data_IF_253490164562
#
_entry.id   IF_253490164562
#
_cell.length_a   1.000
_cell.length_b   1.000
_cell.length_c   1.000
_cell.angle_alpha   90.00
_cell.angle_beta   90.00
_cell.angle_gamma   90.00
#
_symmetry.space_group_name_H-M   'P 1'
#
loop_
_entity.id
_entity.type
_entity.pdbx_description
1 polymer ?
#
# COMPACT_ATOMS: atom_id res chain seq x y z
N UNK A 1 -21.87 -18.88 3.48
CA UNK A 1 -23.27 -17.74 3.18
C UNK A 1 -23.30 -16.91 4.06
N UNK A 2 -22.62 -15.27 4.53
CA UNK A 2 -22.37 -14.81 5.28
C UNK A 2 -23.88 -13.73 5.21
N UNK A 3 -24.55 -14.31 6.54
CA UNK A 3 -25.44 -13.06 7.25
C UNK A 3 -25.15 -12.60 8.11
N UNK A 4 -25.04 -10.97 7.27
CA UNK A 4 -24.95 -9.81 8.37
C UNK A 4 -26.69 -9.49 8.85
N UNK A 5 -26.62 -9.49 10.22
CA UNK A 5 -27.86 -8.89 10.75
C UNK A 5 -27.63 -7.62 10.89
N UNK A 6 -28.57 -7.05 10.48
CA UNK A 6 -28.34 -5.44 10.47
C UNK A 6 -28.50 -5.49 12.33
N UNK A 7 -28.11 -4.59 13.14
CA UNK A 7 -28.25 -4.09 14.45
C UNK A 7 -29.32 -3.29 13.94
N UNK A 8 -30.80 -3.62 14.71
CA UNK A 8 -31.55 -2.64 14.89
C UNK A 8 -31.71 -1.69 15.59
N UNK A 9 -32.03 -0.57 14.69
CA UNK A 9 -31.75 0.88 15.90
C UNK A 9 -32.47 0.76 17.04
N UNK A 10 -33.49 0.02 17.57
CA UNK A 10 -34.00 -0.18 18.70
C UNK A 10 -33.31 -0.83 19.82
N UNK A 11 -32.07 -1.34 19.51
CA UNK A 11 -31.19 -2.13 20.75
C UNK A 11 -30.43 -0.82 20.87
N UNK A 12 -30.09 -0.16 20.11
CA UNK A 12 -29.50 1.27 20.48
C UNK A 12 -29.98 2.00 21.47
N UNK A 13 -31.28 2.35 21.50
CA UNK A 13 -32.26 3.60 22.29
C UNK A 13 -31.80 2.90 23.50
N UNK A 14 -32.43 1.14 24.08
CA UNK A 14 -32.29 0.79 25.20
C UNK A 14 -30.67 1.00 26.31
N UNK A 15 -29.59 0.42 25.04
CA UNK A 15 -28.17 0.81 25.59
C UNK A 15 -27.89 2.55 26.14
N UNK A 16 -28.27 3.24 25.01
CA UNK A 16 -28.18 4.71 25.24
C UNK A 16 -29.12 5.48 26.48
N UNK A 17 -29.88 5.58 27.04
CA UNK A 17 -30.92 5.35 27.73
C UNK A 17 -31.03 5.22 29.43
N UNK A 18 -30.43 4.25 29.96
CA UNK A 18 -29.98 3.55 31.17
C UNK A 18 -28.73 3.32 31.67
N UNK A 19 -27.51 3.93 31.02
CA UNK A 19 -26.03 4.15 31.57
C UNK A 19 -25.40 5.61 31.34
N UNK A 20 -25.16 5.74 32.89
CA UNK A 20 -24.21 7.13 32.18
C UNK A 20 -23.20 7.33 31.87
N UNK A 21 -23.14 8.50 31.13
CA UNK A 21 -22.32 8.75 30.10
C UNK A 21 -21.27 8.45 29.83
N UNK A 22 -20.23 7.85 30.76
CA UNK A 22 -18.97 7.99 30.92
C UNK A 22 -18.70 6.17 31.23
N UNK A 23 -19.73 5.57 31.21
CA UNK A 23 -19.73 3.89 31.00
C UNK A 23 -19.29 3.43 29.69
N UNK A 24 -20.36 4.16 28.75
CA UNK A 24 -20.60 3.58 27.62
C UNK A 24 -19.43 3.40 26.70
N UNK A 25 -18.50 4.71 26.92
CA UNK A 25 -17.01 5.33 26.21
C UNK A 25 -15.94 4.58 26.28
N UNK A 26 -16.23 3.96 27.59
CA UNK A 26 -15.03 2.68 28.84
C UNK A 26 -15.33 1.24 27.84
N UNK A 27 -16.54 0.77 27.53
CA UNK A 27 -16.77 -0.71 26.99
C UNK A 27 -16.53 -0.79 25.54
N UNK A 28 -16.83 0.91 24.84
CA UNK A 28 -16.43 0.62 23.29
C UNK A 28 -15.17 0.59 22.76
N UNK A 29 -14.66 0.93 23.53
CA UNK A 29 -12.95 1.76 22.65
C UNK A 29 -11.72 0.63 22.87
N UNK A 30 -11.65 -0.10 23.83
CA UNK A 30 -10.45 -1.37 23.60
C UNK A 30 -10.91 -2.49 24.33
N UNK A 31 -9.94 -3.57 23.27
CA UNK A 31 -10.31 -4.91 23.58
C UNK A 31 -9.16 -5.05 24.85
N UNK A 32 -9.87 -5.81 25.71
CA UNK A 32 -9.04 -5.30 27.08
C UNK A 32 -8.71 -6.42 27.57
N UNK A 33 -7.46 -7.53 27.68
CA UNK A 33 -7.35 -8.36 28.44
C UNK A 33 -7.30 -8.25 29.70
N UNK A 34 -8.53 -9.17 30.46
CA UNK A 34 -8.68 -9.02 31.76
C UNK A 34 -7.67 -9.94 32.24
N UNK A 35 -7.00 -10.76 32.19
CA UNK A 35 -6.13 -11.24 32.98
C UNK A 35 -5.04 -10.46 33.77
N UNK A 36 -4.86 -10.77 35.02
CA UNK A 36 -3.81 -10.42 35.58
C UNK A 36 -2.19 -10.99 35.46
N UNK A 37 -1.51 -10.36 34.61
CA UNK A 37 -0.36 -10.60 34.47
C UNK A 37 -0.32 -11.62 33.10
N UNK A 38 -0.56 -11.66 32.27
CA UNK A 38 -0.64 -12.80 31.51
C UNK A 38 0.82 -12.49 30.62
N UNK A 39 1.34 -11.67 30.73
CA UNK A 39 2.93 -11.78 30.16
C UNK A 39 4.35 -12.40 30.92
N UNK A 40 3.34 -12.49 32.41
CA UNK A 40 4.36 -12.96 33.19
C UNK A 40 5.86 -12.20 33.34
N UNK A 41 5.39 -11.18 33.32
CA UNK A 41 6.55 -9.75 33.73
C UNK A 41 6.51 -9.54 35.13
N UNK A 42 5.72 -9.95 36.11
CA UNK A 42 6.09 -9.89 37.10
C UNK A 42 5.31 -11.34 37.79
N UNK A 43 6.63 -12.17 37.61
CA UNK A 43 6.69 -13.52 37.29
C UNK A 43 4.69 -14.03 37.52
N UNK A 44 4.61 -14.90 38.36
CA UNK A 44 3.03 -15.79 38.67
C UNK A 44 2.16 -14.74 39.46
N UNK A 45 2.67 -13.51 39.92
CA UNK A 45 1.86 -12.75 40.36
C UNK A 45 0.27 -12.87 40.16
N UNK A 46 -1.02 -13.07 40.81
CA UNK A 46 -2.30 -13.11 39.96
C UNK A 46 -2.61 -14.43 39.50
N UNK A 47 -1.73 -15.35 39.30
CA UNK A 47 -2.10 -16.98 39.58
C UNK A 47 -1.95 -17.47 40.42
N UNK A 48 -3.26 -18.20 40.36
CA UNK A 48 -3.01 -19.92 41.51
C UNK A 48 -2.15 -20.82 41.27
N UNK A 49 -1.52 -21.11 41.45
CA UNK A 49 -0.70 -22.68 41.37
C UNK A 49 -1.39 -23.85 42.18
N UNK A 50 -1.64 -24.65 40.93
CA UNK A 50 -2.62 -25.87 41.68
C UNK A 50 -1.70 -26.62 42.04
N UNK A 51 -0.32 -27.54 41.43
CA UNK A 51 0.12 -28.08 41.95
C UNK A 51 2.09 -27.89 41.87
N UNK A 52 2.44 -27.21 43.39
CA UNK A 52 3.26 -26.80 43.42
C UNK A 52 3.97 -27.08 45.09
N UNK A 53 5.00 -28.21 44.50
CA UNK A 53 6.27 -28.44 45.98
C UNK A 53 6.95 -27.65 45.75
N UNK A 54 6.43 -26.37 46.53
CA UNK A 54 7.42 -24.83 47.00
C UNK A 54 8.13 -23.99 45.77
N UNK A 55 7.12 -23.25 45.83
CA UNK A 55 8.36 -21.42 45.46
C UNK A 55 8.77 -21.95 43.95
N UNK A 56 8.06 -20.43 42.74
CA UNK A 56 8.82 -19.54 41.88
C UNK A 56 10.56 -19.16 41.79
N UNK A 57 11.24 -19.80 41.36
CA UNK A 57 12.44 -19.40 41.05
C UNK A 57 13.07 -18.46 39.79
N UNK A 58 13.86 -17.77 40.26
CA UNK A 58 14.29 -16.75 38.90
C UNK A 58 15.83 -17.76 38.35
N UNK A 59 16.01 -17.97 37.08
CA UNK A 59 17.06 -18.95 37.03
C UNK A 59 18.00 -17.29 36.34
N UNK A 60 19.02 -17.25 36.69
CA UNK A 60 20.37 -16.75 36.42
C UNK A 60 21.02 -17.40 35.47
N UNK A 61 21.02 -16.97 34.10
CA UNK A 61 21.87 -17.98 32.79
C UNK A 61 23.49 -17.95 33.85
N UNK A 62 23.88 -19.40 33.16
CA UNK A 62 24.55 -19.57 32.25
C UNK A 62 24.46 -21.30 32.66
N UNK A 63 25.15 -21.95 31.55
CA UNK A 63 25.18 -23.31 30.88
C UNK A 63 25.77 -23.97 31.92
N UNK A 64 25.15 -24.95 32.87
CA UNK A 64 25.34 -26.46 33.47
C UNK A 64 24.80 -26.98 34.12
N UNK A 65 24.70 -28.21 33.97
CA UNK A 65 23.77 -29.08 34.64
C UNK A 65 21.93 -28.84 34.63
N UNK A 66 21.07 -30.13 33.97
CA UNK A 66 19.79 -29.66 34.21
C UNK A 66 19.61 -30.88 35.45
N UNK A 67 20.33 -30.38 36.52
CA UNK A 67 20.66 -31.79 37.78
C UNK A 67 20.06 -31.02 39.19
N UNK A 68 19.68 -29.64 38.91
CA UNK A 68 18.36 -29.14 39.68
C UNK A 68 17.11 -29.32 39.87
N UNK A 69 16.85 -29.58 38.56
CA UNK A 69 15.55 -30.49 37.97
C UNK A 69 14.60 -31.24 38.97
N UNK A 70 14.55 -30.77 40.36
CA UNK A 70 13.85 -31.73 40.75
C UNK A 70 12.15 -31.05 41.36
N UNK A 71 11.07 -32.02 40.38
CA UNK A 71 9.49 -31.82 40.30
C UNK A 71 8.98 -30.40 40.11
N UNK A 72 7.50 -31.17 40.17
CA UNK A 72 6.60 -30.04 39.30
C UNK A 72 6.61 -28.65 39.20
N UNK A 73 7.53 -27.74 38.40
CA UNK A 73 7.96 -26.28 38.86
C UNK A 73 7.13 -25.73 37.60
N UNK A 74 7.36 -23.99 37.86
CA UNK A 74 7.09 -23.26 36.86
C UNK A 74 8.33 -22.47 37.17
N UNK A 75 9.18 -21.61 35.89
CA UNK A 75 9.94 -20.73 36.14
C UNK A 75 9.51 -19.40 34.98
N UNK A 76 10.31 -18.61 35.78
CA UNK A 76 9.93 -17.11 33.99
C UNK A 76 11.30 -16.77 33.43
N UNK A 77 11.93 -17.37 32.35
CA UNK A 77 12.97 -16.88 31.24
C UNK A 77 12.55 -15.63 30.54
N UNK A 78 13.57 -15.38 29.68
CA UNK A 78 13.54 -14.00 28.73
C UNK A 78 13.24 -15.31 27.86
N UNK A 79 12.64 -15.01 26.40
CA UNK A 79 12.48 -15.03 25.26
C UNK A 79 13.76 -15.76 24.92
N UNK A 80 13.75 -17.32 23.97
CA UNK A 80 14.80 -17.55 23.63
C UNK A 80 14.45 -17.52 21.69
N UNK A 81 13.45 -17.46 21.64
CA UNK A 81 12.90 -17.66 20.15
C UNK A 81 12.07 -16.56 19.92
N UNK A 82 11.96 -16.02 18.95
CA UNK A 82 11.03 -14.49 18.27
C UNK A 82 9.91 -15.10 19.17
N UNK A 83 9.13 -14.04 19.84
CA UNK A 83 7.68 -14.09 19.65
C UNK A 83 6.84 -13.14 18.23
N UNK A 84 5.91 -13.81 18.18
CA UNK A 84 5.15 -12.66 16.80
C UNK A 84 5.08 -11.30 17.14
N UNK A 85 4.64 -11.20 18.51
CA UNK A 85 4.30 -9.92 19.37
C UNK A 85 5.90 -9.52 19.70
N UNK A 86 6.60 -8.56 19.26
CA UNK A 86 7.97 -7.85 19.83
C UNK A 86 8.00 -7.47 21.10
N UNK A 87 6.60 -6.88 21.33
CA UNK A 87 6.94 -6.55 23.03
C UNK A 87 6.77 -7.52 24.05
N UNK A 88 6.72 -8.69 23.81
CA UNK A 88 7.20 -10.13 24.93
C UNK A 88 8.18 -10.30 24.98
N UNK A 89 8.91 -10.13 26.10
CA UNK A 89 10.16 -10.54 26.82
C UNK A 89 10.31 -11.98 27.07
N UNK A 90 9.18 -11.98 27.69
CA UNK A 90 9.68 -13.47 28.95
C UNK A 90 8.58 -14.34 28.71
N UNK A 91 8.51 -15.69 29.06
CA UNK A 91 7.63 -16.63 29.15
C UNK A 91 7.96 -17.25 30.37
N UNK A 92 7.06 -18.20 30.26
CA UNK A 92 6.71 -19.10 31.55
C UNK A 92 6.94 -20.63 30.87
N UNK A 93 7.79 -21.40 31.92
CA UNK A 93 8.18 -22.38 31.30
C UNK A 93 7.83 -23.46 32.24
N UNK A 94 7.76 -24.89 32.18
CA UNK A 94 7.55 -25.72 33.01
C UNK A 94 8.60 -26.96 33.35
N UNK A 95 8.52 -27.75 34.09
CA UNK A 95 9.47 -28.98 34.62
C UNK A 95 8.76 -30.36 33.43
N UNK A 96 9.88 -31.28 34.08
CA UNK A 96 9.25 -32.45 33.50
C UNK A 96 8.14 -33.27 34.06
N UNK A 97 7.19 -32.53 34.68
CA UNK A 97 5.98 -32.85 35.35
C UNK A 97 4.66 -32.01 35.49
N UNK A 98 3.52 -32.88 35.22
CA UNK A 98 2.42 -31.94 35.14
C UNK A 98 2.44 -30.61 35.82
N UNK A 99 2.63 -28.87 35.48
CA UNK A 99 2.59 -28.05 36.22
C UNK A 99 0.89 -27.46 35.72
N UNK A 100 0.17 -27.00 37.03
CA UNK A 100 -1.03 -26.36 36.34
C UNK A 100 -1.34 -25.10 37.13
N UNK A 101 -1.44 -24.06 36.38
CA UNK A 101 -2.06 -22.61 37.14
C UNK A 101 -3.45 -22.19 36.84
N UNK A 102 -3.73 -21.28 37.63
CA UNK A 102 -5.47 -20.84 37.44
C UNK A 102 -5.67 -19.83 37.84
N UNK A 103 -6.68 -18.97 36.89
CA UNK A 103 -6.55 -17.47 37.34
C UNK A 103 -8.41 -17.61 37.59
N UNK A 104 -8.91 -17.25 38.50
CA UNK A 104 -10.29 -17.01 38.82
C UNK A 104 -10.88 -15.26 38.20
N UNK A 105 -11.60 -14.72 37.28
CA UNK A 105 -11.54 -13.36 37.20
C UNK A 105 -13.32 -12.69 37.32
N UNK A 106 -13.25 -12.17 38.34
CA UNK A 106 -14.61 -11.67 39.00
C UNK A 106 -14.74 -10.46 38.11
N UNK A 107 -15.98 -11.05 36.58
CA UNK A 107 -16.36 -10.40 35.70
C UNK A 107 -16.81 -8.93 36.28
N UNK A 108 -18.06 -8.41 37.36
CA UNK A 108 -18.46 -7.74 37.93
C UNK A 108 -17.29 -6.73 38.62
N UNK A 109 -15.96 -7.00 39.06
CA UNK A 109 -15.13 -6.71 39.29
C UNK A 109 -14.23 -5.55 38.39
N UNK A 110 -14.31 -6.52 37.17
CA UNK A 110 -13.41 -5.56 35.87
C UNK A 110 -14.08 -5.11 35.25
N UNK A 111 -15.74 -5.02 35.57
CA UNK A 111 -16.43 -3.64 35.17
C UNK A 111 -17.52 -4.28 34.76
N UNK A 112 -17.80 -5.57 34.53
CA UNK A 112 -19.14 -6.49 33.69
C UNK A 112 -20.42 -6.45 35.04
N UNK A 113 -21.42 -5.35 34.83
CA UNK A 113 -22.17 -5.93 35.49
C UNK A 113 -23.34 -7.26 35.31
N UNK A 114 -23.50 -7.71 36.01
CA UNK A 114 -24.87 -9.17 36.18
C UNK A 114 -25.64 -8.96 34.90
N UNK A 115 -26.53 -7.82 34.93
CA UNK A 115 -27.29 -7.35 33.94
C UNK A 115 -26.81 -7.91 32.37
N UNK A 116 -25.67 -7.20 32.23
CA UNK A 116 -25.14 -7.12 31.07
C UNK A 116 -24.66 -7.95 30.28
N UNK A 117 -23.86 -9.28 31.18
CA UNK A 117 -23.49 -10.48 31.22
C UNK A 117 -24.64 -11.17 30.87
N UNK A 118 -25.97 -10.87 31.69
CA UNK A 118 -27.18 -11.80 31.44
C UNK A 118 -28.29 -11.49 30.00
N UNK A 119 -28.12 -10.43 29.73
CA UNK A 119 -28.62 -9.73 28.78
C UNK A 119 -28.38 -9.91 27.28
N UNK A 120 -26.92 -9.23 27.28
CA UNK A 120 -26.47 -8.82 25.97
C UNK A 120 -24.96 -9.71 25.66
N UNK A 121 -25.05 -10.71 26.53
CA UNK A 121 -24.13 -11.73 26.21
C UNK A 121 -22.79 -11.77 25.47
N UNK A 122 -21.62 -10.50 25.88
CA UNK A 122 -20.72 -10.29 24.82
C UNK A 122 -19.63 -11.18 24.50
N UNK A 123 -19.35 -11.48 23.21
CA UNK A 123 -18.20 -12.65 22.87
C UNK A 123 -17.25 -12.16 23.42
N UNK A 124 -16.77 -13.70 23.99
CA UNK A 124 -16.08 -13.61 24.91
C UNK A 124 -14.83 -14.36 24.13
N UNK A 125 -13.59 -13.67 23.99
CA UNK A 125 -12.48 -14.05 23.29
C UNK A 125 -11.46 -14.84 23.97
N UNK A 126 -11.33 -15.99 23.80
CA UNK A 126 -10.23 -17.19 24.41
C UNK A 126 -8.68 -17.00 23.20
N UNK A 127 -7.28 -16.58 24.05
CA UNK A 127 -6.15 -17.13 23.20
C UNK A 127 -4.89 -16.84 24.15
N UNK A 128 -4.28 -17.81 24.26
CA UNK A 128 -3.10 -18.28 24.58
C UNK A 128 -1.76 -18.93 23.55
N UNK A 129 -0.53 -18.18 23.58
CA UNK A 129 0.50 -18.64 23.15
C UNK A 129 1.37 -19.99 23.87
N UNK A 130 2.25 -20.94 23.32
CA UNK A 130 2.58 -21.79 23.78
C UNK A 130 3.74 -21.59 22.73
N UNK A 131 4.75 -22.64 22.66
CA UNK A 131 5.85 -22.97 22.52
C UNK A 131 6.38 -24.29 22.87
N UNK A 132 6.95 -25.02 21.97
CA UNK A 132 7.57 -26.52 22.60
C UNK A 132 9.20 -26.11 22.43
N UNK A 133 10.17 -26.96 23.03
CA UNK A 133 11.38 -26.63 23.04
C UNK A 133 11.59 -27.43 21.66
N UNK A 134 12.89 -27.50 20.77
CA UNK A 134 13.05 -28.29 19.89
C UNK A 134 14.14 -29.26 20.32
N UNK A 135 14.34 -29.04 21.52
CA UNK A 135 15.44 -31.03 21.68
C UNK A 135 14.32 -31.31 23.01
N UNK A 136 12.81 -31.13 23.74
CA UNK A 136 12.07 -31.93 24.48
C UNK A 136 10.55 -31.90 23.92
N UNK A 137 10.16 -33.53 24.18
CA UNK A 137 8.62 -33.27 24.14
C UNK A 137 8.12 -32.34 25.06
N UNK A 138 6.86 -31.84 24.83
CA UNK A 138 6.09 -31.59 25.89
C UNK A 138 4.41 -31.40 26.11
N UNK A 139 3.63 -31.21 26.48
CA UNK A 139 2.59 -31.18 26.51
C UNK A 139 1.73 -29.97 26.88
N UNK A 140 0.43 -29.79 26.28
CA UNK A 140 -0.27 -28.64 26.59
C UNK A 140 -1.53 -28.28 26.71
N UNK A 141 -2.21 -28.43 27.55
CA UNK A 141 -3.54 -28.58 27.93
C UNK A 141 -4.09 -26.80 28.30
N UNK A 142 -4.95 -26.27 28.01
CA UNK A 142 -5.98 -25.34 28.29
C UNK A 142 -7.32 -25.24 28.67
N UNK A 143 -7.45 -24.91 29.48
CA UNK A 143 -9.37 -24.68 29.95
C UNK A 143 -10.04 -23.91 30.71
N UNK A 144 -10.91 -23.31 29.95
CA UNK A 144 -11.60 -22.41 30.65
C UNK A 144 -12.97 -22.44 30.64
N UNK A 145 -13.77 -21.88 32.16
CA UNK A 145 -15.00 -22.21 32.39
C UNK A 145 -15.45 -20.78 32.34
N UNK A 146 -16.84 -20.57 31.94
CA UNK A 146 -17.35 -19.74 32.05
C UNK A 146 -18.43 -20.16 33.76
N UNK A 147 -18.23 -19.30 34.77
CA UNK A 147 -19.01 -20.10 36.15
C UNK A 147 -20.19 -18.74 36.30
N UNK A 148 -21.25 -19.35 36.68
CA UNK A 148 -22.48 -18.88 37.76
C UNK A 148 -22.04 -18.14 38.60
N UNK A 149 -22.79 -17.35 39.57
CA UNK A 149 -22.89 -17.10 40.44
C UNK A 149 -22.52 -18.25 41.68
N UNK A 150 -22.43 -19.49 41.51
CA UNK A 150 -22.79 -20.40 42.30
C UNK A 150 -21.34 -21.18 42.02
N UNK A 151 -20.58 -20.55 41.89
CA UNK A 151 -19.41 -20.80 41.29
C UNK A 151 -18.84 -22.05 40.03
N UNK A 152 -20.45 -22.67 39.18
CA UNK A 152 -20.44 -23.74 38.62
C UNK A 152 -20.77 -23.31 37.34
N UNK A 153 -19.65 -24.36 36.25
CA UNK A 153 -19.31 -24.23 34.87
C UNK A 153 -20.80 -23.96 34.34
N UNK A 154 -21.31 -22.88 33.45
CA UNK A 154 -22.14 -23.01 32.41
C UNK A 154 -22.06 -23.47 31.16
N UNK A 155 -20.25 -23.27 30.50
CA UNK A 155 -19.99 -23.11 29.27
C UNK A 155 -18.36 -23.59 29.89
N UNK A 156 -17.66 -24.70 29.21
CA UNK A 156 -16.15 -24.99 28.85
C UNK A 156 -15.80 -24.79 27.87
N UNK A 157 -14.66 -24.56 27.55
CA UNK A 157 -13.69 -24.54 26.42
C UNK A 157 -12.28 -25.54 27.27
N UNK A 158 -12.34 -26.51 26.58
CA UNK A 158 -11.03 -27.29 26.54
C UNK A 158 -10.76 -28.50 25.34
N UNK A 159 -9.93 -27.79 24.75
CA UNK A 159 -9.60 -28.80 23.42
C UNK A 159 -8.66 -29.85 23.99
N UNK A 160 -8.17 -30.46 22.64
CA UNK A 160 -7.43 -31.67 22.94
C UNK A 160 -6.27 -31.34 23.58
N UNK A 161 -5.65 -32.02 24.37
CA UNK A 161 -4.27 -31.76 24.83
C UNK A 161 -3.35 -31.76 23.82
N UNK A 162 -2.82 -30.64 23.51
CA UNK A 162 -1.60 -30.72 22.52
C UNK A 162 -0.47 -31.11 23.04
N UNK A 163 0.07 -32.35 22.30
CA UNK A 163 1.77 -33.47 22.95
C UNK A 163 2.33 -33.00 21.19
N UNK A 164 3.77 -32.72 21.53
CA UNK A 164 4.57 -32.48 21.24
C UNK A 164 5.69 -33.12 21.38
N UNK A 165 6.06 -34.01 20.37
CA UNK A 165 6.92 -35.31 20.29
C UNK A 165 8.19 -34.70 20.02
N UNK A 166 9.59 -35.37 20.98
CA UNK A 166 10.59 -34.97 20.34
C UNK A 166 10.94 -35.89 19.18
N UNK A 167 11.75 -35.48 18.20
CA UNK A 167 11.79 -35.98 16.96
C UNK A 167 10.94 -36.07 16.09
N UNK A 168 9.20 -35.41 16.44
CA UNK A 168 8.39 -35.49 15.02
C UNK A 168 8.14 -34.14 14.79
N UNK A 169 9.39 -33.57 14.02
CA UNK A 169 9.58 -32.35 13.58
C UNK A 169 8.34 -32.58 12.06
N UNK A 170 6.98 -32.11 12.09
CA UNK A 170 6.46 -32.14 11.49
C UNK A 170 4.92 -31.17 11.56
N UNK A 171 4.92 -30.72 13.29
CA UNK A 171 3.29 -29.87 13.15
C UNK A 171 3.64 -28.42 13.75
N UNK A 172 4.74 -28.19 12.83
CA UNK A 172 4.67 -26.65 12.91
C UNK A 172 4.38 -26.21 11.32
N UNK A 173 3.99 -27.14 10.73
CA UNK A 173 2.91 -27.11 9.17
C UNK A 173 1.89 -27.28 9.25
N UNK A 174 0.43 -27.19 10.18
CA UNK A 174 -0.74 -26.18 9.47
C UNK A 174 -1.03 -25.12 9.56
N UNK A 175 -0.28 -24.73 7.94
CA UNK A 175 -0.57 -23.57 7.31
C UNK A 175 -2.17 -23.21 7.72
N UNK A 176 -2.10 -22.51 7.88
CA UNK A 176 -3.70 -21.87 7.43
C UNK A 176 -3.94 -21.72 5.70
N UNK A 177 -4.46 -23.25 5.35
CA UNK A 177 -4.80 -23.98 4.14
C UNK A 177 -5.89 -23.10 3.76
N UNK A 178 -5.92 -21.33 3.64
CA UNK A 178 -6.84 -21.02 3.42
C UNK A 178 -7.25 -20.99 1.53
N UNK A 179 -8.11 -21.06 1.16
CA UNK A 179 -8.31 -21.61 -0.13
C UNK A 179 -7.90 -20.20 -0.93
N UNK A 180 -6.93 -20.12 -2.22
CA UNK A 180 -6.05 -19.82 -3.06
C UNK A 180 -6.97 -18.09 -3.29
N UNK A 181 -8.72 -18.31 -3.87
CA UNK A 181 -9.68 -17.86 -3.95
C UNK A 181 -10.20 -16.74 -3.33
N UNK A 182 -10.23 -17.18 -1.60
CA UNK A 182 -10.46 -16.54 -0.74
C UNK A 182 -8.85 -15.47 -0.38
N UNK A 183 -7.86 -15.65 -0.66
CA UNK A 183 -6.35 -15.39 -0.22
C UNK A 183 -6.61 -13.88 -1.33
N UNK A 184 -6.95 -14.40 -2.40
CA UNK A 184 -6.76 -13.67 -3.79
C UNK A 184 -7.91 -12.27 -3.11
N UNK A 185 -8.80 -12.70 -2.86
CA UNK A 185 -10.49 -11.69 -2.02
C UNK A 185 -9.75 -10.92 -1.05
N UNK A 186 -8.56 -11.40 -0.34
CA UNK A 186 -8.58 -10.54 0.86
C UNK A 186 -7.35 -9.80 0.64
N UNK A 187 -6.46 -10.30 -0.54
CA UNK A 187 -5.77 -9.16 -1.60
C UNK A 187 -5.74 -8.30 -2.41
N UNK A 188 -7.59 -8.48 -2.55
CA UNK A 188 -8.08 -7.13 -3.63
C UNK A 188 -8.37 -6.55 -2.33
N UNK A 189 -8.22 -6.61 -1.09
CA UNK A 189 -9.13 -5.46 -0.06
C UNK A 189 -7.78 -4.63 0.70
N UNK A 190 -6.22 -5.40 0.17
CA UNK A 190 -5.23 -4.63 0.82
C UNK A 190 -4.22 -3.59 0.03
N UNK A 191 -3.69 -2.70 0.64
CA UNK A 191 -3.10 -1.87 -0.06
C UNK A 191 -2.02 -2.71 -1.16
N UNK A 192 -2.22 -2.39 -2.57
CA UNK A 192 -1.04 -2.99 -3.99
C UNK A 192 0.57 -3.21 -3.29
N UNK A 193 0.93 -2.03 -2.68
CA UNK A 193 2.34 -2.01 -2.14
C UNK A 193 2.76 -3.09 -1.30
N UNK A 194 1.75 -3.19 -0.36
CA UNK A 194 1.49 -4.09 1.02
C UNK A 194 1.58 -5.48 0.59
N UNK A 195 0.74 -5.50 -0.42
CA UNK A 195 0.48 -7.15 -1.17
C UNK A 195 1.94 -7.70 -1.62
N UNK A 196 2.52 -6.81 -2.56
CA UNK A 196 3.90 -7.18 -3.28
C UNK A 196 5.13 -7.22 -2.35
N UNK A 197 5.51 -6.35 -1.03
CA UNK A 197 6.26 -5.80 -0.14
C UNK A 197 6.22 -7.09 0.71
N UNK A 198 4.99 -7.31 1.45
CA UNK A 198 4.94 -7.99 2.84
C UNK A 198 4.07 -8.99 2.06
N UNK A 199 3.13 -9.34 1.89
CA UNK A 199 2.28 -10.53 1.56
C UNK A 199 2.80 -10.98 1.01
N UNK A 200 3.50 -11.19 -0.30
CA UNK A 200 4.64 -12.14 -0.86
C UNK A 200 5.67 -13.07 -0.28
N UNK A 201 5.86 -12.33 1.04
CA UNK A 201 7.36 -12.59 1.69
C UNK A 201 6.56 -14.15 2.29
N UNK A 202 5.59 -13.86 3.20
CA UNK A 202 4.77 -14.68 4.34
C UNK A 202 4.92 -16.38 3.86
N UNK A 203 4.46 -16.71 3.03
CA UNK A 203 4.68 -18.19 2.68
C UNK A 203 4.44 -18.68 1.14
N UNK A 204 4.82 -19.52 0.50
CA UNK A 204 5.10 -20.07 -1.05
C UNK A 204 3.42 -19.99 -1.45
N UNK A 205 2.62 -20.07 -0.96
CA UNK A 205 1.33 -19.86 -0.95
C UNK A 205 0.75 -18.63 -1.25
N UNK A 206 1.05 -17.89 -0.49
CA UNK A 206 1.20 -16.57 -0.36
C UNK A 206 1.25 -15.58 -1.61
N UNK A 207 3.27 -16.08 -1.99
CA UNK A 207 3.74 -15.50 -2.79
C UNK A 207 3.46 -16.50 -4.33
N UNK A 208 2.48 -17.18 -4.58
CA UNK A 208 1.33 -17.97 -5.88
C UNK A 208 0.56 -16.70 -6.15
N UNK A 209 -0.38 -16.38 -5.27
CA UNK A 209 -1.44 -15.59 -5.50
C UNK A 209 -1.29 -14.06 -5.37
N UNK A 210 -0.17 -13.44 -4.88
CA UNK A 210 0.19 -12.49 -5.15
C UNK A 210 0.90 -12.01 -6.66
N UNK A 211 1.69 -13.24 -6.83
CA UNK A 211 2.44 -13.17 -9.03
C UNK A 211 1.27 -13.88 -9.37
N UNK A 212 0.30 -14.07 -8.91
CA UNK A 212 -0.69 -14.66 -10.13
C UNK A 212 -1.49 -13.69 -11.27
N UNK A 213 -1.95 -13.83 -12.44
CA UNK A 213 -2.51 -13.02 -13.30
C UNK A 213 -4.02 -13.01 -13.01
N UNK A 214 -4.52 -13.33 -11.79
CA UNK A 214 -6.32 -13.48 -11.73
C UNK A 214 -5.99 -12.01 -10.61
N UNK A 215 -5.14 -11.79 -9.73
CA UNK A 215 -5.48 -10.98 -8.52
C UNK A 215 -5.09 -9.73 -9.40
N UNK A 216 -4.38 -9.45 -10.48
CA UNK A 216 -4.08 -8.44 -10.57
C UNK A 216 -4.72 -7.51 -11.99
N UNK A 217 -5.35 -8.75 -12.45
CA UNK A 217 -6.41 -8.05 -13.64
C UNK A 217 -7.78 -8.11 -12.79
N UNK A 218 -7.89 -9.42 -11.96
CA UNK A 218 -9.54 -8.32 -11.07
C UNK A 218 -9.03 -7.03 -9.84
N UNK A 219 -7.83 -6.63 -9.83
CA UNK A 219 -8.12 -5.71 -9.36
C UNK A 219 -7.49 -4.09 -10.17
N UNK A 220 -7.52 -4.55 -11.85
CA UNK A 220 -7.56 -3.51 -13.00
C UNK A 220 -9.07 -3.34 -12.75
N UNK A 221 -10.26 -4.68 -13.16
CA UNK A 221 -11.40 -4.24 -13.29
C UNK A 221 -12.14 -3.81 -12.23
N UNK A 222 -11.71 -3.91 -10.73
CA UNK A 222 -12.67 -3.08 -9.74
C UNK A 222 -12.21 -1.69 -9.56
N UNK A 223 -10.82 -1.12 -10.43
CA UNK A 223 -10.32 0.26 -10.05
C UNK A 223 -10.94 0.63 -11.31
N UNK A 224 -11.05 0.31 -12.23
CA UNK A 224 -11.74 0.61 -13.34
C UNK A 224 -10.65 1.13 -14.38
N UNK A 225 -9.73 0.11 -14.52
CA UNK A 225 -8.52 -0.18 -15.48
C UNK A 225 -8.40 -0.63 -16.33
N UNK A 226 -8.76 -0.52 -18.06
CA UNK A 226 -9.36 -1.01 -19.02
C UNK A 226 -8.41 -1.37 -19.86
N UNK A 227 -7.59 -2.64 -20.70
CA UNK A 227 -7.23 -2.32 -22.33
C UNK A 227 -7.57 -1.55 -22.87
N UNK A 228 -7.09 -0.57 -23.61
CA UNK A 228 -7.85 -0.06 -24.75
C UNK A 228 -7.52 -1.00 -26.11
N UNK A 229 -6.91 -1.36 -26.39
CA UNK A 229 -7.08 -3.02 -27.15
C UNK A 229 -7.19 -4.22 -26.57
N UNK A 230 -8.33 -4.93 -26.21
CA UNK A 230 -8.89 -5.75 -25.88
C UNK A 230 -8.02 -6.92 -26.77
N UNK A 231 -7.45 -7.39 -27.25
CA UNK A 231 -7.16 -8.48 -27.98
C UNK A 231 -5.13 -8.15 -27.80
N UNK A 232 -5.44 -7.29 -27.25
CA UNK A 232 -3.75 -7.18 -26.27
C UNK A 232 -3.45 -7.84 -25.30
N UNK A 233 -2.90 -9.11 -24.73
CA UNK A 233 -2.99 -8.96 -23.10
C UNK A 233 -1.38 -8.52 -23.15
N UNK A 234 -1.67 -7.91 -21.76
CA UNK A 234 -0.18 -7.69 -20.89
C UNK A 234 0.38 -8.80 -20.75
N UNK A 235 1.53 -8.52 -20.85
CA UNK A 235 3.02 -9.26 -20.62
C UNK A 235 3.01 -9.62 -18.83
N UNK A 236 2.39 -8.70 -17.95
CA UNK A 236 2.50 -9.12 -17.05
C UNK A 236 1.55 -8.05 -16.48
N UNK A 237 0.67 -8.79 -15.39
CA UNK A 237 -0.84 -7.87 -15.22
C UNK A 237 0.11 -7.35 -13.82
N UNK A 238 0.54 -7.26 -13.18
CA UNK A 238 0.79 -6.51 -12.13
C UNK A 238 1.91 -5.15 -12.40
N UNK A 239 2.85 -5.31 -13.13
CA UNK A 239 3.52 -4.23 -14.07
C UNK A 239 2.00 -3.83 -14.63
N UNK A 240 1.38 -3.75 -15.40
CA UNK A 240 0.32 -2.95 -16.12
C UNK A 240 -0.49 -2.33 -15.17
N UNK A 241 -1.34 -3.12 -13.83
CA UNK A 241 -1.72 -2.70 -12.72
C UNK A 241 -0.97 -1.32 -12.40
N UNK A 242 0.53 -1.24 -12.02
CA UNK A 242 0.60 0.16 -11.30
C UNK A 242 1.18 0.81 -12.41
N UNK A 243 1.57 0.39 -13.24
CA UNK A 243 1.63 1.69 -14.83
C UNK A 243 -0.12 2.48 -14.65
N UNK A 244 -0.77 1.67 -14.77
CA UNK A 244 -1.79 2.32 -14.90
C UNK A 244 -2.49 3.47 -13.67
N UNK A 245 -2.16 2.83 -12.41
CA UNK A 245 -1.98 3.86 -10.99
C UNK A 245 -0.93 4.63 -10.88
N UNK A 246 -0.42 4.67 -11.92
CA UNK A 246 0.62 5.50 -11.71
C UNK A 246 1.27 6.82 -12.61
N UNK A 247 -0.41 6.66 -13.91
CA UNK A 247 -0.23 7.54 -15.05
C UNK A 247 -0.69 8.67 -14.27
N UNK A 248 0.27 9.54 -15.37
CA UNK A 248 -0.03 10.77 -14.75
C UNK A 248 0.62 11.91 -15.93
N UNK A 249 0.59 13.12 -16.25
CA UNK A 249 1.48 13.67 -16.55
C UNK A 249 2.99 14.51 -15.91
N UNK A 250 3.75 14.46 -16.54
CA UNK A 250 5.38 14.75 -15.79
C UNK A 250 5.52 15.71 -16.03
N UNK A 251 5.27 16.79 -16.74
CA UNK A 251 5.19 17.77 -17.16
C UNK A 251 4.39 18.53 -16.11
N UNK A 252 5.29 19.47 -15.28
CA UNK A 252 4.74 20.60 -14.47
C UNK A 252 4.13 21.86 -15.53
N UNK A 253 3.21 22.64 -14.77
CA UNK A 253 2.79 23.52 -15.33
C UNK A 253 2.12 23.60 -16.62
N UNK A 254 1.54 22.60 -17.59
CA UNK A 254 1.59 21.92 -19.02
C UNK A 254 0.78 23.31 -19.54
N UNK A 255 -0.46 24.16 -18.88
CA UNK A 255 -1.58 25.03 -19.01
C UNK A 255 -1.50 26.34 -19.04
N UNK A 256 -0.15 26.95 -18.56
CA UNK A 256 0.43 27.86 -18.29
C UNK A 256 -0.29 29.02 -16.95
N UNK A 257 -1.30 28.19 -16.17
CA UNK A 257 -1.78 28.43 -15.14
C UNK A 257 -1.15 29.14 -14.28
N UNK A 258 0.29 28.84 -13.77
CA UNK A 258 1.50 29.47 -13.31
C UNK A 258 1.92 30.14 -13.81
N UNK A 259 1.85 31.35 -15.15
CA UNK A 259 2.90 31.83 -15.96
C UNK A 259 3.99 30.95 -16.50
N UNK A 260 5.00 31.41 -16.56
CA UNK A 260 6.49 30.62 -17.01
C UNK A 260 6.94 29.47 -15.91
N UNK A 261 6.49 29.50 -14.35
CA UNK A 261 6.80 28.64 -13.39
C UNK A 261 7.46 27.33 -13.69
N UNK A 262 8.56 26.79 -13.23
CA UNK A 262 8.65 25.32 -13.96
C UNK A 262 9.40 25.00 -15.28
N UNK A 263 9.23 25.68 -16.21
CA UNK A 263 9.52 26.12 -17.55
C UNK A 263 10.86 26.66 -17.21
N UNK A 264 12.00 26.17 -18.02
CA UNK A 264 13.12 26.92 -18.34
C UNK A 264 13.31 27.61 -19.33
N UNK A 265 13.46 28.59 -19.51
CA UNK A 265 13.43 29.31 -21.01
C UNK A 265 14.80 29.08 -21.55
N UNK A 266 14.52 29.06 -22.84
CA UNK A 266 16.14 28.72 -23.38
C UNK A 266 16.38 29.47 -24.24
N UNK A 267 15.09 30.30 -24.84
CA UNK A 267 15.12 31.53 -25.79
C UNK A 267 13.98 31.81 -25.71
N UNK A 268 14.40 33.53 -25.80
CA UNK A 268 13.46 34.44 -25.47
C UNK A 268 13.19 35.62 -26.53
N UNK A 269 12.97 35.52 -27.44
CA UNK A 269 13.06 36.74 -28.68
C UNK A 269 12.03 37.54 -29.21
N UNK A 270 12.33 38.29 -29.69
CA UNK A 270 11.18 39.41 -29.90
C UNK A 270 10.42 39.91 -28.47
N UNK A 271 9.42 40.04 -28.52
CA UNK A 271 8.70 40.77 -26.75
C UNK A 271 8.32 39.27 -25.94
N UNK A 272 9.20 37.89 -26.36
CA UNK A 272 9.54 37.32 -25.65
C UNK A 272 7.88 36.32 -25.32
N UNK A 273 8.32 35.31 -24.23
CA UNK A 273 7.14 34.54 -24.26
C UNK A 273 6.05 35.25 -23.15
N UNK A 274 4.69 34.88 -23.93
CA UNK A 274 3.55 35.59 -22.62
C UNK A 274 2.55 34.28 -22.90
N UNK A 275 2.19 34.17 -21.44
CA UNK A 275 0.66 33.51 -21.77
C UNK A 275 -0.37 34.59 -21.08
N UNK A 276 -1.90 33.55 -22.13
CA UNK A 276 -2.91 34.20 -22.19
C UNK A 276 -3.69 33.73 -22.20
N UNK A 277 -5.67 34.21 -22.31
CA UNK A 277 -6.64 33.28 -22.31
C UNK A 277 -6.36 32.76 -23.97
N UNK A 278 -7.80 31.83 -24.22
CA UNK A 278 -7.83 31.07 -25.49
C UNK A 278 -8.62 32.34 -26.57
N UNK A 279 -8.10 32.34 -27.51
CA UNK A 279 -8.68 33.03 -28.99
C UNK A 279 -10.11 32.02 -29.87
N UNK A 280 -8.89 31.12 -29.59
CA UNK A 280 -10.09 29.81 -29.88
C UNK A 280 -10.36 28.72 -28.85
N UNK A 281 -11.55 28.54 -28.41
CA UNK A 281 -11.90 26.79 -27.50
C UNK A 281 -10.56 25.54 -27.81
N UNK A 282 -10.22 25.39 -26.69
CA UNK A 282 -9.70 24.04 -26.50
C UNK A 282 -10.46 23.46 -26.91
N UNK A 283 -10.57 21.25 -26.99
CA UNK A 283 -11.18 20.29 -27.35
C UNK A 283 -11.97 20.20 -26.09
N UNK A 284 -10.47 20.23 -24.73
CA UNK A 284 -10.70 19.76 -23.63
C UNK A 284 -11.17 21.79 -22.92
N UNK A 285 -12.50 21.48 -22.29
CA UNK A 285 -12.44 22.79 -21.58
C UNK A 285 -12.45 23.43 -20.30
N UNK A 286 -11.23 22.21 -19.84
CA UNK A 286 -10.35 22.54 -18.49
C UNK A 286 -8.94 22.81 -19.12
N UNK A 287 -8.83 23.80 -20.33
CA UNK A 287 -7.82 24.10 -20.71
C UNK A 287 -8.55 25.48 -21.00
N UNK A 288 -7.81 26.55 -20.56
CA UNK A 288 -8.03 27.97 -20.39
C UNK A 288 -7.01 29.02 -20.62
N UNK A 289 -5.83 28.77 -21.02
CA UNK A 289 -4.99 29.57 -21.09
C UNK A 289 -3.53 28.73 -21.91
N UNK A 290 -2.89 29.22 -22.34
CA UNK A 290 -1.78 28.79 -23.67
C UNK A 290 -0.97 29.85 -23.40
N UNK A 291 0.39 29.35 -24.13
CA UNK A 291 1.61 30.07 -23.86
C UNK A 291 1.80 30.41 -25.59
N UNK A 292 2.63 31.92 -25.79
CA UNK A 292 2.67 32.48 -26.81
C UNK A 292 3.96 33.17 -27.47
N UNK A 293 4.56 32.74 -28.25
CA UNK A 293 5.48 33.42 -28.86
C UNK A 293 5.39 34.30 -29.76
N UNK A 294 6.80 35.23 -29.61
CA UNK A 294 6.88 36.46 -30.37
C UNK A 294 7.33 36.28 -31.77
N UNK A 295 7.81 37.18 -32.48
CA UNK A 295 8.61 37.11 -33.92
C UNK A 295 9.64 36.66 -33.79
N UNK A 296 10.75 36.59 -32.90
CA UNK A 296 11.90 36.60 -32.66
C UNK A 296 11.60 34.95 -31.78
N UNK A 297 12.69 33.76 -31.94
CA UNK A 297 12.50 32.51 -31.50
C UNK A 297 12.44 32.65 -29.97
N UNK A 298 11.56 31.80 -29.55
CA UNK A 298 10.99 31.87 -27.99
C UNK A 298 10.70 30.01 -27.86
N UNK A 299 11.73 29.17 -27.14
CA UNK A 299 12.10 28.07 -26.99
C UNK A 299 12.14 27.92 -25.50
N UNK A 300 11.17 26.83 -24.81
CA UNK A 300 11.11 26.83 -23.49
C UNK A 300 11.45 24.85 -23.44
N UNK A 301 12.05 24.59 -21.69
CA UNK A 301 12.67 23.41 -21.47
C UNK A 301 11.65 22.72 -20.39
N UNK A 302 11.34 21.51 -19.90
CA UNK A 302 10.99 20.82 -18.76
C UNK A 302 12.31 19.78 -18.85
N UNK A 303 13.21 19.30 -18.25
CA UNK A 303 13.84 18.04 -17.86
C UNK A 303 13.38 17.31 -16.66
N UNK A 304 12.68 16.16 -17.05
CA UNK A 304 11.83 15.42 -16.20
C UNK A 304 13.08 14.31 -15.41
N UNK A 305 13.52 13.74 -14.34
CA UNK A 305 13.75 13.15 -13.26
C UNK A 305 13.15 11.93 -13.23
N UNK A 306 13.31 10.67 -14.18
CA UNK A 306 12.83 9.78 -13.78
C UNK A 306 12.20 8.66 -12.64
N UNK A 307 13.65 8.99 -11.92
CA UNK A 307 13.80 8.64 -10.26
C UNK A 307 13.19 8.97 -9.59
N UNK A 308 12.82 10.76 -9.51
CA UNK A 308 12.32 11.29 -8.55
C UNK A 308 10.81 11.74 -8.40
N UNK A 309 10.31 10.80 -10.31
CA UNK A 309 9.15 10.29 -10.57
C UNK A 309 8.70 9.17 -10.39
N UNK A 310 9.84 8.34 -9.89
CA UNK A 310 9.00 7.15 -9.14
C UNK A 310 9.64 6.01 -10.38
N UNK A 311 10.01 6.35 -11.33
CA UNK A 311 10.61 5.12 -11.90
C UNK A 311 12.21 4.75 -12.16
N UNK A 312 12.55 3.70 -11.50
CA UNK A 312 14.00 3.05 -10.54
C UNK A 312 14.71 2.36 -12.53
N UNK A 313 16.00 2.84 -12.02
CA UNK A 313 16.52 2.19 -13.38
C UNK A 313 16.32 0.63 -13.86
N UNK A 314 16.03 -0.21 -13.42
CA UNK A 314 16.16 -1.80 -13.54
C UNK A 314 14.59 -1.56 -14.07
N UNK A 315 13.70 -0.84 -13.62
CA UNK A 315 12.42 -0.86 -14.37
C UNK A 315 12.66 -0.27 -15.48
N UNK A 316 13.57 0.68 -16.08
CA UNK A 316 13.45 1.69 -16.93
C UNK A 316 14.17 0.23 -18.52
N UNK A 317 15.38 0.09 -17.68
CA UNK A 317 15.82 -0.72 -18.08
C UNK A 317 15.41 -2.02 -19.15
N UNK A 318 15.12 -2.44 -18.17
CA UNK A 318 14.16 -4.09 -18.52
C UNK A 318 12.97 -4.06 -18.90
N UNK A 319 11.95 -3.33 -18.31
CA UNK A 319 10.58 -3.21 -18.90
C UNK A 319 10.75 -2.27 -20.06
N UNK A 320 11.37 -1.52 -19.90
CA UNK A 320 11.11 -0.48 -20.93
C UNK A 320 9.82 0.02 -21.30
N UNK A 321 9.25 0.55 -20.47
CA UNK A 321 7.47 1.39 -20.94
C UNK A 321 7.71 2.15 -21.51
N UNK A 322 6.39 2.37 -22.36
CA UNK A 322 6.23 3.29 -23.33
C UNK A 322 6.32 4.48 -22.85
N UNK A 323 6.57 5.39 -23.53
CA UNK A 323 6.76 7.45 -22.65
C UNK A 323 6.01 7.87 -24.22
N UNK A 324 4.46 8.09 -24.05
CA UNK A 324 4.10 8.89 -24.28
C UNK A 324 4.00 10.59 -24.39
N UNK A 325 4.18 10.71 -25.27
CA UNK A 325 4.59 12.76 -25.48
C UNK A 325 3.08 13.12 -26.18
N UNK A 326 2.60 14.06 -25.97
CA UNK A 326 1.54 14.69 -26.34
C UNK A 326 1.98 16.77 -26.07
N UNK A 327 1.49 17.51 -27.57
CA UNK A 327 1.43 18.95 -27.54
C UNK A 327 0.61 19.45 -28.04
N UNK A 328 0.01 19.96 -27.45
CA UNK A 328 -0.98 21.35 -28.32
C UNK A 328 -0.69 22.63 -28.90
N UNK A 329 -0.67 22.47 -30.35
CA UNK A 329 -0.36 24.21 -30.87
C UNK A 329 -1.34 24.61 -31.75
N UNK A 330 -1.35 25.63 -32.06
CA UNK A 330 -2.02 26.77 -32.89
C UNK A 330 -1.75 27.88 -33.08
N UNK A 331 -1.65 28.44 -34.32
CA UNK A 331 -1.36 29.50 -35.26
C UNK A 331 -2.54 30.34 -34.64
N UNK A 332 -1.84 31.82 -34.88
CA UNK A 332 -2.97 32.86 -35.56
C UNK A 332 -4.13 33.06 -36.54
N UNK A 333 -4.79 33.22 -36.65
CA UNK A 333 -5.14 33.30 -38.40
C UNK A 333 -4.90 34.52 -39.04
N UNK A 334 -4.73 35.49 -38.40
CA UNK A 334 -3.95 36.84 -38.92
C UNK A 334 -2.15 36.84 -38.97
N UNK A 335 -1.89 36.00 -39.03
CA UNK A 335 -0.33 35.66 -38.81
C UNK A 335 0.24 34.17 -39.25
N UNK A 336 1.70 34.39 -39.85
CA UNK A 336 2.08 33.32 -40.23
C UNK A 336 2.72 32.64 -38.90
N UNK A 337 2.74 31.46 -39.09
CA UNK A 337 4.03 30.87 -37.39
C UNK A 337 4.41 30.12 -37.57
N UNK A 338 6.08 29.41 -37.04
CA UNK A 338 6.73 28.17 -37.04
C UNK A 338 6.15 27.76 -35.37
N UNK A 339 6.44 26.30 -35.88
CA UNK A 339 6.13 25.87 -34.61
C UNK A 339 7.38 24.14 -34.60
N UNK A 340 7.91 24.23 -33.41
CA UNK A 340 9.10 23.06 -32.99
C UNK A 340 8.84 22.28 -31.77
N UNK A 341 9.49 21.27 -32.16
CA UNK A 341 9.16 20.29 -30.78
C UNK A 341 10.24 19.54 -30.88
N UNK A 342 11.52 19.02 -29.88
CA UNK A 342 12.40 18.64 -29.35
C UNK A 342 12.18 17.44 -28.56
N UNK A 343 11.79 16.37 -28.27
CA UNK A 343 11.97 15.38 -27.01
C UNK A 343 12.84 14.46 -27.09
N UNK A 344 14.28 14.71 -26.63
CA UNK A 344 15.58 13.99 -25.87
C UNK A 344 15.13 12.99 -24.80
N UNK A 345 14.76 11.50 -25.05
CA UNK A 345 15.76 10.12 -23.93
C UNK A 345 17.20 10.42 -23.48
N UNK A 346 17.23 10.93 -22.09
CA UNK A 346 19.07 10.78 -21.80
C UNK A 346 18.93 9.68 -20.44
N UNK A 347 20.10 9.41 -20.51
CA UNK A 347 21.12 8.39 -20.07
C UNK A 347 21.37 9.16 -18.85
N UNK A 348 21.95 8.45 -17.97
CA UNK A 348 22.49 8.76 -16.40
C UNK A 348 23.81 9.74 -16.62
N UNK A 349 24.62 10.18 -17.49
CA UNK A 349 25.36 10.93 -17.82
C UNK A 349 24.88 12.32 -18.74
N UNK A 350 23.77 12.24 -18.99
CA UNK A 350 22.83 13.40 -19.79
C UNK A 350 23.05 13.14 -21.48
N UNK A 351 23.83 12.11 -21.47
CA UNK A 351 23.51 11.79 -23.08
C UNK A 351 22.64 10.72 -23.56
N UNK A 352 22.46 11.63 -24.69
CA UNK A 352 21.12 11.13 -25.56
C UNK A 352 20.99 9.83 -26.01
N UNK A 353 19.96 8.90 -25.89
CA UNK A 353 20.05 7.79 -26.25
C UNK A 353 18.87 7.85 -27.32
N UNK A 354 17.87 8.58 -27.40
CA UNK A 354 17.10 8.73 -28.31
C UNK A 354 16.41 10.12 -28.35
N UNK A 355 15.91 10.69 -29.77
CA UNK A 355 15.67 12.06 -29.62
C UNK A 355 14.35 11.68 -30.83
N UNK A 356 13.37 12.13 -30.88
CA UNK A 356 12.08 12.86 -31.53
C UNK A 356 12.08 14.53 -31.52
N UNK A 357 12.56 14.74 -33.27
CA UNK A 357 12.57 15.93 -33.15
C UNK A 357 11.89 16.22 -34.79
N UNK A 358 10.56 15.82 -35.11
CA UNK A 358 10.15 16.06 -36.37
C UNK A 358 10.30 17.71 -36.91
N UNK A 359 10.61 17.83 -38.42
CA UNK A 359 10.73 19.13 -39.11
C UNK A 359 9.66 20.11 -38.54
N UNK A 360 9.95 21.12 -38.39
CA UNK A 360 9.34 22.71 -37.99
C UNK A 360 7.98 22.81 -38.95
N UNK A 361 6.74 22.62 -37.97
CA UNK A 361 5.96 22.74 -38.87
C UNK A 361 5.60 24.09 -38.81
N UNK A 362 5.32 25.03 -40.75
CA UNK A 362 4.53 26.42 -40.57
C UNK A 362 3.48 26.15 -41.17
N UNK A 363 2.78 27.38 -40.45
CA UNK A 363 1.07 27.86 -40.83
C UNK A 363 1.39 29.10 -41.75
N UNK A 364 0.66 29.34 -43.16
CA UNK A 364 0.36 30.64 -43.53
C UNK A 364 -0.43 31.08 -43.02
N UNK A 365 -0.46 32.52 -43.04
CA UNK A 365 -1.19 33.63 -43.11
C UNK A 365 -2.76 33.53 -43.62
N UNK A 366 -3.67 33.76 -42.83
CA UNK A 366 -4.76 33.60 -42.98
C UNK A 366 -5.12 32.06 -43.55
N UNK A 367 -5.17 31.05 -41.67
CA UNK A 367 -5.68 29.81 -41.66
C UNK A 367 -6.24 30.24 -40.56
N UNK A 368 -6.88 28.66 -40.47
CA UNK A 368 -8.44 28.49 -39.53
C UNK A 368 -8.12 28.11 -38.15
N UNK A 369 -6.85 28.72 -37.96
CA UNK A 369 -6.36 28.66 -36.28
C UNK A 369 -6.47 27.58 -35.47
N UNK A 370 -7.28 26.82 -36.15
CA UNK A 370 -7.20 25.37 -35.36
C UNK A 370 -6.43 24.89 -34.10
N UNK A 371 -6.61 24.21 -33.40
CA UNK A 371 -5.84 23.37 -32.08
C UNK A 371 -5.37 22.22 -33.19
N UNK A 372 -3.99 21.79 -32.84
CA UNK A 372 -3.41 20.92 -33.50
C UNK A 372 -3.14 19.97 -32.43
N UNK A 373 -2.62 18.60 -32.83
CA UNK A 373 -2.25 17.68 -31.81
C UNK A 373 -1.24 17.38 -32.30
N UNK A 374 0.06 17.00 -31.27
CA UNK A 374 1.14 16.53 -32.05
C UNK A 374 1.23 14.93 -30.81
N UNK A 375 1.38 13.62 -31.67
CA UNK A 375 1.47 12.54 -30.15
C UNK A 375 3.04 11.90 -30.98
N UNK A 376 3.57 11.42 -29.99
CA UNK A 376 4.29 10.51 -30.17
C UNK A 376 4.63 9.56 -29.18
N UNK A 377 4.73 8.32 -29.51
CA UNK A 377 5.41 7.23 -28.34
C UNK A 377 6.69 6.50 -28.70
N UNK A 378 7.54 7.05 -27.81
CA UNK A 378 8.79 5.72 -27.33
C UNK A 378 8.46 4.40 -27.35
N UNK A 379 8.89 3.71 -27.58
CA UNK A 379 8.78 2.41 -27.42
C UNK A 379 10.37 1.25 -27.79
N UNK A 380 10.47 0.62 -27.16
CA UNK A 380 11.92 0.00 -27.12
C UNK A 380 13.01 0.86 -27.43
N UNK A 381 13.16 1.88 -26.45
CA UNK A 381 13.95 2.70 -26.62
C UNK A 381 15.20 2.47 -26.28
N UNK A 382 15.26 0.75 -25.88
CA UNK A 382 16.97 0.47 -25.05
C UNK A 382 17.02 1.06 -23.52
N UNK A 383 18.15 -0.22 -22.59
CA UNK A 383 18.29 0.59 -21.29
C UNK A 383 18.94 1.99 -21.40
N UNK A 384 18.85 2.15 -20.02
CA UNK A 384 19.75 2.97 -20.06
C UNK A 384 19.42 4.60 -19.48
N UNK A 385 18.23 4.80 -19.68
CA UNK A 385 17.33 6.09 -19.80
C UNK A 385 16.89 6.73 -18.34
N UNK A 386 17.25 8.02 -18.10
CA UNK A 386 16.59 8.18 -17.07
C UNK A 386 16.54 9.81 -16.76
N UNK A 387 16.59 10.22 -17.98
CA UNK A 387 15.99 11.79 -18.12
C UNK A 387 15.23 12.11 -19.86
N UNK A 388 14.14 12.74 -19.50
CA UNK A 388 13.12 12.91 -20.74
C UNK A 388 13.64 14.69 -20.46
N UNK A 389 13.97 15.31 -21.54
CA UNK A 389 14.15 16.45 -22.10
C UNK A 389 13.10 16.76 -22.91
N UNK A 390 12.05 17.86 -22.20
CA UNK A 390 11.12 17.83 -23.26
C UNK A 390 11.35 19.65 -23.57
N UNK A 391 11.57 20.07 -25.17
CA UNK A 391 11.48 21.38 -25.74
C UNK A 391 10.40 21.34 -26.77
N UNK A 392 9.89 22.69 -26.62
CA UNK A 392 9.08 22.97 -27.50
C UNK A 392 9.30 24.69 -27.59
N UNK A 393 8.96 25.16 -28.59
CA UNK A 393 9.02 26.68 -29.20
C UNK A 393 8.40 26.65 -30.76
N UNK A 394 8.51 28.39 -30.93
CA UNK A 394 8.67 28.54 -32.41
C UNK A 394 8.94 30.17 -32.53
N UNK A 395 8.08 30.81 -33.01
CA UNK A 395 8.30 32.41 -33.51
C UNK A 395 7.03 32.35 -35.00
N UNK A 396 6.90 33.88 -35.06
CA UNK A 396 6.24 34.50 -36.10
C UNK A 396 6.72 34.24 -37.65
N UNK A 397 6.22 34.57 -38.70
CA UNK A 397 6.79 34.33 -39.78
C UNK A 397 6.79 36.08 -40.28
N UNK A 398 5.94 36.83 -40.15
CA UNK A 398 5.95 38.38 -40.49
C UNK A 398 6.60 39.13 -39.73
N UNK A 399 7.60 38.98 -38.64
CA UNK A 399 8.41 39.79 -37.74
C UNK A 399 7.09 41.04 -37.21
N UNK A 400 6.04 40.50 -36.79
CA UNK A 400 5.35 41.61 -36.16
C UNK A 400 5.32 41.80 -34.73
N UNK A 401 5.85 43.11 -34.13
CA UNK A 401 5.95 43.24 -33.10
C UNK A 401 4.99 42.74 -32.06
N UNK A 402 4.93 42.18 -30.85
CA UNK A 402 3.87 41.65 -30.38
C UNK A 402 3.87 40.14 -30.28
N UNK A 403 2.79 39.27 -29.93
CA UNK A 403 2.67 37.77 -29.62
C UNK A 403 1.84 37.15 -30.91
N UNK A 404 2.46 37.11 -31.81
CA UNK A 404 2.22 36.95 -33.34
C UNK A 404 2.21 35.30 -33.55
N UNK A 405 3.33 35.00 -32.89
CA UNK A 405 4.18 33.40 -33.11
C UNK A 405 2.89 32.38 -32.89
N UNK A 406 3.17 31.03 -32.74
CA UNK A 406 2.92 30.08 -32.18
C UNK A 406 2.57 30.44 -30.89
N UNK A 407 0.81 29.71 -30.35
CA UNK A 407 0.30 29.01 -30.03
C UNK A 407 0.78 27.52 -29.08
N UNK A 408 1.03 27.47 -27.87
CA UNK A 408 1.30 26.14 -27.61
C UNK A 408 0.21 26.01 -26.22
N UNK A 409 -0.35 24.43 -25.59
CA UNK A 409 -0.43 24.28 -24.63
C UNK A 409 -1.00 22.49 -24.42
N UNK A 410 -1.96 22.67 -22.92
CA UNK A 410 -1.55 21.24 -22.39
C UNK A 410 -0.84 20.27 -22.85
N UNK A 411 0.70 19.86 -22.98
CA UNK A 411 1.58 19.15 -23.75
C UNK A 411 1.90 18.23 -22.35
N UNK A 412 2.05 17.12 -22.19
CA UNK A 412 1.89 15.78 -21.64
C UNK A 412 3.21 15.24 -22.17
N UNK A 413 3.83 14.25 -20.62
CA UNK A 413 4.74 13.47 -20.75
C UNK A 413 4.31 12.38 -20.02
N UNK A 414 3.73 10.65 -20.04
CA UNK A 414 2.74 9.88 -19.58
C UNK A 414 4.25 8.64 -19.69
N UNK A 415 4.23 7.87 -18.83
CA UNK A 415 4.30 6.73 -18.80
C UNK A 415 3.70 5.87 -18.58
N UNK A 416 3.57 5.20 -20.05
CA UNK A 416 2.08 4.44 -20.31
C UNK A 416 2.49 2.92 -20.11
N UNK A 417 1.49 1.79 -19.70
CA UNK A 417 1.45 0.35 -20.11
C UNK A 417 1.94 0.29 -21.36
N UNK A 418 2.54 -0.58 -22.23
CA UNK A 418 2.70 -1.00 -23.37
C UNK A 418 0.66 -1.48 -24.13
N UNK A 419 0.04 -1.86 -23.78
CA UNK A 419 -0.87 -2.40 -23.81
C UNK A 419 -1.81 -0.95 -23.92
N UNK A 420 -1.85 -0.01 -23.87
CA UNK A 420 -2.72 1.25 -23.73
C UNK A 420 -2.39 2.26 -24.78
N UNK A 421 -0.94 2.17 -26.08
CA UNK A 421 -0.57 2.74 -26.67
C UNK A 421 -0.79 1.87 -27.99
#
# INVERSE_FOLDING_TARGET
MVKFFPISLEILEEIFLNLPPGEVVRVCRQRRNILKNPRGEEELSGWLILNNDYRCFRYSGRFGGLDGFGGNRWAVHGIREPHPDETVQKNVVTSYTMAKKSQLIDLEKEGYSPSFMDHFQPDIRISDWYAPRCDCGCIYEIRVELLNEKKRPIQTFAPEIVEFKYGSDERWNEEFDLPLLILEEIFLNLPPNQVVRACRLVSHQWKEVVDSESLWKERCRREGFHLRDTYKKPKDWKLFYFLCKQRRNLLKNPRGEHKMRNWKILENGGDRWKVEGLLVPHQNEKVQKNFVTSYGMCRKEQLIDLEKEGYNASFMDHFQPDIKISDWYAPRWDCGSQYEICVELLNHSKGIVQTFAPDTITFEQWNDQNWNQLTHVFQNYGPGVRYIRFTHGGRDTQFWAGWFGIRVTDSSVEICPAADT
#
